data_IF_684778143849
#
_entry.id   IF_684778143849
#
_cell.length_a   1.000
_cell.length_b   1.000
_cell.length_c   1.000
_cell.angle_alpha   90.00
_cell.angle_beta   90.00
_cell.angle_gamma   90.00
#
_symmetry.space_group_name_H-M   'P 1'
#
loop_
_entity.id
_entity.type
_entity.pdbx_description
1 polymer ?
#
# COMPACT_ATOMS: atom_id res chain seq x y z
N UNK A 1 -51.35 43.20 23.41
CA UNK A 1 -50.20 42.56 22.34
C UNK A 1 -48.98 42.74 23.20
N UNK A 2 -48.07 42.57 24.21
CA UNK A 2 -47.59 41.15 24.42
C UNK A 2 -46.97 40.13 23.85
N UNK A 3 -45.67 40.76 23.45
CA UNK A 3 -44.58 39.74 23.11
C UNK A 3 -43.50 40.00 24.05
N UNK A 4 -43.11 38.72 24.34
CA UNK A 4 -42.02 38.67 25.55
C UNK A 4 -40.16 38.38 25.01
N UNK A 5 -39.72 39.31 25.60
CA UNK A 5 -38.46 39.40 25.53
C UNK A 5 -37.87 38.10 26.51
N UNK A 6 -37.62 36.84 26.15
CA UNK A 6 -37.02 36.36 27.26
C UNK A 6 -35.82 35.01 26.60
N UNK A 7 -34.89 34.96 27.37
CA UNK A 7 -33.89 34.15 27.38
C UNK A 7 -33.78 33.89 26.09
N UNK A 8 -32.58 34.56 25.95
CA UNK A 8 -31.29 33.55 24.81
C UNK A 8 -29.67 33.88 25.66
N UNK A 9 -29.72 33.45 27.07
CA UNK A 9 -28.94 32.90 27.97
C UNK A 9 -28.30 31.10 27.08
N UNK A 10 -27.86 31.56 25.91
CA UNK A 10 -27.48 30.42 25.52
C UNK A 10 -26.28 29.89 26.15
N UNK A 11 -26.25 29.05 27.14
CA UNK A 11 -25.00 28.26 27.24
C UNK A 11 -23.63 28.52 25.82
N UNK A 12 -22.78 29.74 26.04
CA UNK A 12 -21.63 28.84 24.86
C UNK A 12 -21.36 27.85 25.94
N UNK A 13 -21.15 26.50 25.67
CA UNK A 13 -20.30 25.53 25.95
C UNK A 13 -19.22 25.93 25.22
N UNK A 14 -18.19 26.55 26.45
CA UNK A 14 -16.99 26.57 26.51
C UNK A 14 -16.31 25.27 25.98
N UNK A 15 -16.22 25.14 24.80
CA UNK A 15 -15.33 24.17 23.73
C UNK A 15 -13.68 24.48 23.90
N UNK A 16 -13.69 24.31 25.49
CA UNK A 16 -12.05 24.63 25.80
C UNK A 16 -11.27 23.41 25.41
N UNK A 17 -11.42 22.81 24.42
CA UNK A 17 -10.62 21.89 24.14
C UNK A 17 -9.13 22.45 23.82
N UNK A 18 -8.02 22.01 23.47
CA UNK A 18 -6.89 22.71 23.40
C UNK A 18 -6.57 21.67 21.79
N UNK A 19 -6.24 22.60 21.27
CA UNK A 19 -5.68 22.62 20.01
C UNK A 19 -4.55 21.83 19.83
N UNK A 20 -4.01 21.44 20.51
CA UNK A 20 -2.38 21.43 20.64
C UNK A 20 -2.23 19.76 20.42
N UNK A 21 -3.31 18.90 21.05
CA UNK A 21 -3.75 17.77 21.23
C UNK A 21 -4.61 17.18 21.19
N UNK A 22 -5.61 16.16 20.20
CA UNK A 22 -6.54 15.83 20.73
C UNK A 22 -7.15 14.72 21.52
N UNK A 23 -7.89 14.82 21.93
CA UNK A 23 -8.48 13.41 22.94
C UNK A 23 -7.87 11.84 22.61
N UNK A 24 -8.14 11.65 21.61
CA UNK A 24 -7.27 9.98 21.41
C UNK A 24 -5.54 10.05 21.76
N UNK A 25 -4.80 10.88 21.99
CA UNK A 25 -3.46 10.61 21.73
C UNK A 25 -3.19 10.81 23.09
N UNK A 26 -4.50 11.86 24.32
CA UNK A 26 -4.25 11.64 25.71
C UNK A 26 -4.56 10.22 26.23
N UNK A 27 -5.86 9.87 25.76
CA UNK A 27 -6.06 8.63 25.95
C UNK A 27 -4.98 7.35 25.85
N UNK A 28 -4.27 7.49 24.60
CA UNK A 28 -2.71 6.99 24.48
C UNK A 28 -1.74 6.55 25.43
N UNK A 29 -1.16 8.19 26.07
CA UNK A 29 -0.51 8.71 26.53
C UNK A 29 -0.92 7.96 28.34
N UNK A 30 -2.08 7.93 28.78
CA UNK A 30 -2.79 7.35 29.79
C UNK A 30 -2.32 5.89 29.46
N UNK A 31 -2.68 5.11 28.60
CA UNK A 31 -2.64 3.72 28.31
C UNK A 31 -1.06 3.37 27.50
N UNK A 32 -0.06 4.58 28.22
CA UNK A 32 1.44 4.05 27.87
C UNK A 32 1.53 3.50 26.44
N UNK A 33 1.44 4.23 25.57
CA UNK A 33 1.33 3.89 24.00
C UNK A 33 1.73 4.32 23.10
N UNK A 34 2.07 5.69 23.54
CA UNK A 34 2.83 6.70 22.82
C UNK A 34 4.31 6.53 22.95
N UNK A 35 5.01 6.97 21.85
CA UNK A 35 6.85 6.81 21.50
C UNK A 35 7.16 7.47 22.84
N UNK A 36 8.31 7.43 23.15
CA UNK A 36 9.30 8.46 24.19
C UNK A 36 9.44 9.71 24.30
N UNK A 37 9.61 10.05 22.90
CA UNK A 37 9.68 11.16 22.75
C UNK A 37 8.14 12.33 22.46
N UNK A 38 6.83 11.34 22.12
CA UNK A 38 5.97 12.16 22.19
C UNK A 38 5.72 12.07 23.61
N UNK A 39 5.44 11.03 24.29
CA UNK A 39 4.96 11.15 26.11
C UNK A 39 5.63 12.59 26.98
N UNK A 40 6.98 12.21 26.15
CA UNK A 40 8.38 13.64 27.23
C UNK A 40 7.17 14.99 26.86
N UNK A 41 6.61 15.78 25.68
CA UNK A 41 6.43 16.51 24.87
C UNK A 41 5.05 16.72 25.50
N UNK A 42 4.48 15.51 25.57
CA UNK A 42 2.91 15.63 26.31
C UNK A 42 2.90 15.90 27.54
N UNK A 43 3.93 15.55 28.61
CA UNK A 43 3.93 15.28 29.67
C UNK A 43 4.20 16.80 29.98
N UNK A 44 5.22 17.53 29.35
CA UNK A 44 5.12 19.02 29.46
C UNK A 44 3.85 19.94 29.59
N UNK A 45 3.55 19.74 28.34
CA UNK A 45 2.13 20.33 28.10
C UNK A 45 1.37 20.06 28.89
N UNK A 46 0.71 18.65 29.62
CA UNK A 46 0.31 18.26 30.82
C UNK A 46 0.17 19.03 31.87
N UNK A 47 1.50 19.39 32.19
CA UNK A 47 1.69 20.67 33.47
C UNK A 47 1.57 21.91 33.00
N UNK A 48 1.30 22.46 31.84
CA UNK A 48 1.00 23.93 31.39
C UNK A 48 -0.74 24.09 31.18
N UNK A 49 -1.19 23.11 30.54
CA UNK A 49 -2.83 22.90 29.80
C UNK A 49 -3.24 21.92 31.13
N UNK A 50 -4.83 22.76 31.70
CA UNK A 50 -5.39 22.34 33.02
C UNK A 50 -6.84 21.56 32.32
N UNK A 51 -6.72 21.83 31.16
CA UNK A 51 -7.97 21.04 30.58
C UNK A 51 -7.40 19.49 29.69
N UNK A 52 -6.36 19.84 29.33
CA UNK A 52 -5.96 18.17 28.90
C UNK A 52 -5.40 17.11 30.14
N UNK A 53 -5.02 17.97 31.28
CA UNK A 53 -4.70 17.66 32.55
C UNK A 53 -5.82 17.00 33.25
N UNK A 54 -6.79 17.58 32.99
CA UNK A 54 -8.06 16.78 33.57
C UNK A 54 -8.44 15.91 32.90
N UNK A 55 -8.98 16.31 31.55
CA UNK A 55 -9.27 15.10 30.52
C UNK A 55 -8.26 13.98 30.50
N UNK A 56 -7.11 13.92 31.07
CA UNK A 56 -6.04 12.93 30.92
C UNK A 56 -6.03 12.04 32.23
N UNK A 57 -6.46 12.84 33.58
CA UNK A 57 -6.96 12.31 35.24
C UNK A 57 -7.83 11.83 34.93
N UNK A 58 -9.14 12.18 34.13
CA UNK A 58 -10.48 10.95 33.56
C UNK A 58 -10.40 10.40 33.29
N UNK A 59 -9.63 9.90 32.17
CA UNK A 59 -9.23 8.59 31.48
C UNK A 59 -8.51 7.97 32.44
N UNK A 60 -7.32 8.47 33.42
CA UNK A 60 -6.74 7.56 34.35
C UNK A 60 -7.88 6.91 35.36
N UNK A 61 -8.13 7.76 35.74
CA UNK A 61 -9.33 7.23 36.86
C UNK A 61 -10.56 5.97 36.39
N UNK A 62 -11.18 6.60 35.07
CA UNK A 62 -12.10 5.40 34.17
C UNK A 62 -11.16 3.84 33.98
N UNK A 63 -10.00 4.17 33.56
CA UNK A 63 -9.04 2.70 33.26
C UNK A 63 -8.53 1.85 34.59
N UNK A 64 -8.58 2.65 35.90
CA UNK A 64 -8.31 2.06 37.06
C UNK A 64 -6.77 2.18 37.37
N UNK A 65 -6.36 2.87 36.54
CA UNK A 65 -5.15 3.37 37.09
C UNK A 65 -4.72 4.03 38.28
N UNK A 66 -5.86 3.16 38.54
CA UNK A 66 -5.08 3.28 40.75
C UNK A 66 -3.92 3.22 41.01
N UNK A 67 -3.19 3.76 41.14
CA UNK A 67 -1.15 3.49 41.49
C UNK A 67 -0.84 2.38 41.87
N UNK A 68 -0.62 1.47 41.15
CA UNK A 68 0.10 -0.02 40.96
C UNK A 68 1.33 0.48 41.05
N UNK A 69 2.26 0.52 42.28
CA UNK A 69 3.60 0.67 42.68
C UNK A 69 4.48 -0.34 41.62
N UNK A 70 4.93 0.60 40.70
CA UNK A 70 6.58 -0.29 39.93
C UNK A 70 6.59 -1.74 39.96
N UNK A 71 6.13 -2.18 38.96
CA UNK A 71 7.23 -2.79 38.09
C UNK A 71 8.18 -2.53 37.59
N UNK A 72 10.09 -2.72 37.98
CA UNK A 72 10.85 -2.43 37.61
C UNK A 72 10.97 -2.42 35.78
N UNK A 73 11.59 -1.11 35.32
CA UNK A 73 11.91 -1.37 33.83
C UNK A 73 12.87 -2.32 33.82
N UNK A 74 12.75 -3.69 32.87
CA UNK A 74 14.02 -4.36 32.40
C UNK A 74 15.11 -3.68 31.28
N UNK A 75 15.83 -3.36 32.04
CA UNK A 75 16.82 -2.50 31.09
C UNK A 75 17.76 -3.64 30.96
N UNK A 76 18.40 -4.90 29.74
CA UNK A 76 19.33 -5.45 29.55
C UNK A 76 19.13 -5.49 28.23
N UNK A 77 20.01 -4.54 27.30
CA UNK A 77 20.73 -4.97 26.12
C UNK A 77 21.69 -5.62 26.42
N UNK A 78 22.45 -6.53 25.56
CA UNK A 78 23.80 -7.18 25.49
C UNK A 78 24.20 -9.11 25.50
N UNK A 79 23.76 -9.30 24.34
CA UNK A 79 25.13 -10.43 23.55
C UNK A 79 25.48 -11.45 24.74
N UNK A 80 24.97 -12.64 23.75
CA UNK A 80 26.31 -13.76 24.12
C UNK A 80 25.44 -14.92 24.56
N UNK A 81 25.46 -16.04 23.50
CA UNK A 81 25.82 -17.18 23.72
C UNK A 81 25.84 -18.23 22.66
N UNK A 82 26.69 -18.82 22.06
CA UNK A 82 26.81 -19.52 21.88
C UNK A 82 25.97 -20.91 22.37
N UNK A 83 25.05 -21.86 21.30
CA UNK A 83 25.74 -23.11 21.23
C UNK A 83 24.61 -24.20 20.91
N UNK A 84 24.81 -24.94 20.01
CA UNK A 84 24.21 -26.62 19.82
C UNK A 84 23.50 -27.09 20.97
N UNK A 85 22.02 -27.21 20.15
CA UNK A 85 21.90 -28.71 20.22
C UNK A 85 21.06 -29.46 18.61
N UNK A 86 20.93 -30.17 18.03
CA UNK A 86 20.56 -31.09 17.10
C UNK A 86 19.20 -31.61 17.99
N UNK A 87 17.97 -32.00 16.78
CA UNK A 87 17.12 -32.71 16.87
C UNK A 87 16.73 -32.89 15.91
N UNK A 88 17.01 -34.64 14.62
CA UNK A 88 15.56 -34.57 13.66
C UNK A 88 14.90 -35.33 14.77
N UNK A 89 13.75 -35.82 14.25
CA UNK A 89 12.73 -36.83 14.21
C UNK A 89 11.67 -36.68 13.24
N UNK A 90 11.78 -36.99 11.91
CA UNK A 90 10.62 -37.63 11.38
C UNK A 90 10.15 -38.80 11.83
N UNK A 91 8.41 -38.92 11.37
CA UNK A 91 7.68 -40.16 11.46
C UNK A 91 6.81 -40.40 12.63
N UNK A 92 5.25 -39.72 12.19
CA UNK A 92 4.38 -40.61 11.09
C UNK A 92 3.75 -41.90 11.98
N UNK A 93 2.43 -41.62 11.84
CA UNK A 93 1.34 -42.69 12.28
C UNK A 93 0.10 -42.78 13.26
N UNK A 94 -1.11 -42.00 13.07
CA UNK A 94 -1.83 -43.42 12.33
C UNK A 94 -2.35 -44.23 13.31
N UNK A 95 -3.77 -44.07 13.98
CA UNK A 95 -4.86 -45.12 14.73
C UNK A 95 -5.97 -44.09 15.39
N UNK A 96 -6.69 -44.11 15.27
CA UNK A 96 -8.20 -44.99 14.88
C UNK A 96 -8.27 -45.59 16.71
N UNK A 97 -9.35 -45.25 17.10
CA UNK A 97 -10.54 -46.22 17.76
C UNK A 97 -11.55 -45.02 18.24
N UNK A 98 -12.38 -44.82 17.95
CA UNK A 98 -13.73 -44.65 18.57
C UNK A 98 -14.54 -46.33 19.22
N UNK A 99 -14.88 -46.09 20.96
CA UNK A 99 -16.58 -46.17 20.82
C UNK A 99 -16.91 -45.65 22.07
N UNK A 100 -18.26 -44.90 21.78
CA UNK A 100 -19.37 -45.48 22.88
C UNK A 100 -19.58 -45.56 23.83
N UNK A 101 -20.49 -44.69 24.82
CA UNK A 101 -21.69 -45.01 26.19
C UNK A 101 -20.45 -43.98 27.28
N UNK A 102 -21.67 -43.15 28.14
CA UNK A 102 -22.74 -43.62 28.72
C UNK A 102 -23.38 -42.55 29.35
N UNK A 103 -24.59 -42.52 29.29
CA UNK A 103 -25.04 -41.41 30.30
C UNK A 103 -24.92 -41.79 31.56
N UNK A 104 -25.19 -41.13 32.72
CA UNK A 104 -26.30 -41.22 33.57
C UNK A 104 -26.69 -39.59 34.47
N UNK A 105 -27.95 -39.56 33.93
CA UNK A 105 -28.76 -38.29 35.07
C UNK A 105 -28.40 -38.86 36.58
N UNK A 106 -27.97 -37.36 36.84
CA UNK A 106 -28.12 -37.35 38.37
C UNK A 106 -28.82 -35.30 38.72
N UNK A 107 -30.19 -35.85 39.18
CA UNK A 107 -30.96 -34.83 39.91
C UNK A 107 -30.28 -34.37 41.34
N UNK A 108 -30.12 -33.27 41.42
CA UNK A 108 -29.69 -32.96 42.83
C UNK A 108 -30.68 -31.54 43.16
N UNK A 109 -31.68 -31.64 43.47
CA UNK A 109 -32.54 -30.05 44.19
C UNK A 109 -31.45 -29.56 44.80
N UNK A 110 -31.86 -28.37 44.54
CA UNK A 110 -31.18 -26.99 45.81
C UNK A 110 -32.15 -26.33 45.87
N UNK A 111 -32.71 -25.76 47.30
CA UNK A 111 -33.26 -25.24 47.91
C UNK A 111 -33.13 -23.91 47.45
N UNK A 112 -34.32 -23.33 47.17
CA UNK A 112 -35.45 -21.91 46.93
C UNK A 112 -34.69 -20.83 48.25
N UNK A 113 -33.85 -20.30 48.46
CA UNK A 113 -33.97 -19.12 49.27
C UNK A 113 -34.20 -18.17 48.34
N UNK A 114 -35.60 -17.40 48.85
CA UNK A 114 -35.06 -15.84 47.89
C UNK A 114 -34.51 -14.86 48.18
N UNK A 115 -34.37 -14.20 47.40
CA UNK A 115 -33.13 -13.18 47.22
C UNK A 115 -34.32 -11.40 48.09
N UNK A 116 -32.62 -11.40 49.13
CA UNK A 116 -33.17 -10.14 49.91
C UNK A 116 -33.18 -8.89 49.62
N UNK A 117 -34.00 -8.44 49.65
CA UNK A 117 -34.00 -7.37 48.44
C UNK A 117 -33.08 -5.64 48.79
N UNK A 118 -32.00 -5.81 48.70
CA UNK A 118 -31.07 -4.46 48.34
C UNK A 118 -31.57 -3.33 47.55
N UNK A 119 -31.52 -2.16 47.91
CA UNK A 119 -31.57 -1.16 47.65
C UNK A 119 -31.26 -1.33 46.10
N UNK A 120 -32.16 -1.23 45.20
CA UNK A 120 -31.62 -1.15 43.84
C UNK A 120 -30.89 0.10 43.31
N UNK A 121 -29.09 -0.73 43.25
CA UNK A 121 -28.43 0.47 42.44
C UNK A 121 -28.43 1.57 40.93
N UNK A 122 -28.65 2.38 41.40
CA UNK A 122 -29.03 3.76 39.94
C UNK A 122 -28.69 2.85 38.22
N UNK A 123 -29.47 3.31 37.51
CA UNK A 123 -29.55 3.05 36.22
C UNK A 123 -28.23 3.33 35.39
N UNK A 124 -27.59 4.47 35.69
CA UNK A 124 -26.10 5.09 35.42
C UNK A 124 -25.41 4.06 35.61
N UNK A 125 -25.11 3.48 36.76
CA UNK A 125 -24.33 2.64 37.40
C UNK A 125 -24.18 1.20 36.52
N UNK A 126 -25.44 0.73 36.17
CA UNK A 126 -25.93 -0.88 35.74
C UNK A 126 -25.55 -0.55 33.79
N UNK A 127 -25.15 0.10 33.60
CA UNK A 127 -25.28 0.40 32.19
C UNK A 127 -23.53 0.25 31.82
N UNK A 128 -22.87 0.66 32.96
CA UNK A 128 -21.54 1.03 33.17
C UNK A 128 -20.74 -0.39 33.76
N UNK A 129 -21.23 -0.65 34.63
CA UNK A 129 -20.77 -2.39 35.46
C UNK A 129 -21.24 -3.27 33.99
N UNK A 130 -22.54 -3.63 33.27
CA UNK A 130 -22.45 -4.35 31.89
C UNK A 130 -21.64 -4.25 31.01
N UNK A 131 -20.74 -2.93 30.39
CA UNK A 131 -19.84 -2.94 29.89
C UNK A 131 -18.52 -3.74 30.27
N UNK A 132 -18.49 -3.23 31.48
CA UNK A 132 -16.90 -3.52 31.74
C UNK A 132 -17.49 -5.01 32.04
N UNK A 133 -18.49 -5.72 32.73
CA UNK A 133 -18.35 -7.56 32.81
C UNK A 133 -18.50 -8.02 31.05
N UNK A 134 -19.05 -7.54 30.18
CA UNK A 134 -18.33 -7.63 28.63
C UNK A 134 -17.59 -7.72 28.29
N UNK A 135 -16.81 -6.42 28.59
CA UNK A 135 -15.03 -6.71 28.21
C UNK A 135 -14.40 -7.83 28.84
N UNK A 136 -14.89 -7.85 30.10
CA UNK A 136 -14.06 -8.93 30.79
C UNK A 136 -14.26 -10.48 30.38
N UNK A 137 -15.35 -10.58 30.25
CA UNK A 137 -15.58 -11.77 29.25
C UNK A 137 -15.44 -12.42 28.04
N UNK A 138 -15.21 -10.98 27.36
CA UNK A 138 -14.60 -11.20 25.66
C UNK A 138 -12.70 -11.70 26.35
N UNK A 139 -11.97 -10.78 27.36
CA UNK A 139 -10.42 -11.03 27.72
C UNK A 139 -10.38 -12.55 28.32
N UNK A 140 -11.53 -13.00 28.82
CA UNK A 140 -11.03 -14.66 29.48
C UNK A 140 -11.06 -15.47 27.89
N UNK A 141 -11.84 -15.19 27.10
CA UNK A 141 -11.99 -16.27 26.05
C UNK A 141 -10.89 -15.78 25.40
N UNK A 142 -9.76 -14.77 25.03
CA UNK A 142 -8.48 -14.67 24.38
C UNK A 142 -7.89 -15.14 25.28
N UNK A 143 -7.35 -15.16 26.00
CA UNK A 143 -5.91 -16.06 26.74
C UNK A 143 -5.93 -17.79 26.09
N UNK A 144 -7.01 -18.37 25.46
CA UNK A 144 -6.87 -19.82 24.83
C UNK A 144 -6.44 -19.66 23.56
N UNK A 145 -4.75 -19.39 23.46
CA UNK A 145 -4.41 -19.62 22.37
C UNK A 145 -3.46 -18.44 21.63
N UNK A 146 -2.38 -17.80 22.25
CA UNK A 146 -1.95 -16.41 21.61
C UNK A 146 -0.91 -17.36 20.53
N UNK A 147 -0.65 -18.58 20.20
CA UNK A 147 -0.10 -19.76 19.68
C UNK A 147 -1.07 -19.70 18.23
N UNK A 148 -2.13 -19.69 18.57
CA UNK A 148 -2.78 -20.03 17.08
C UNK A 148 -3.17 -18.63 16.26
N UNK A 149 -3.71 -17.64 17.09
CA UNK A 149 -4.34 -16.38 16.94
C UNK A 149 -2.79 -15.93 15.90
N UNK A 150 -1.25 -15.86 16.57
CA UNK A 150 -0.17 -15.40 15.67
C UNK A 150 0.03 -16.07 14.32
N UNK A 151 -0.68 -17.34 14.26
CA UNK A 151 -0.41 -18.08 13.02
C UNK A 151 -1.71 -17.96 11.96
N UNK A 152 -2.58 -17.11 12.48
CA UNK A 152 -3.37 -17.11 11.50
C UNK A 152 -3.26 -15.92 10.67
N UNK A 153 -2.78 -14.53 11.84
CA UNK A 153 -2.53 -13.31 11.34
C UNK A 153 -1.54 -12.83 10.23
N UNK A 154 -0.23 -13.83 10.25
CA UNK A 154 0.96 -14.35 8.93
C UNK A 154 -0.09 -14.37 7.48
N UNK A 155 -0.88 -15.94 7.81
CA UNK A 155 -1.28 -16.37 6.84
C UNK A 155 -2.46 -14.94 6.50
N UNK A 156 -3.38 -14.54 7.15
CA UNK A 156 -4.45 -13.81 6.18
C UNK A 156 -3.20 -12.61 5.67
N UNK A 157 -2.05 -12.08 6.30
CA UNK A 157 -1.07 -11.12 5.56
C UNK A 157 -1.02 -11.70 4.30
N UNK A 158 -0.12 -12.74 4.17
CA UNK A 158 0.05 -13.40 3.24
C UNK A 158 -0.91 -13.48 2.26
N UNK A 159 -1.93 -13.69 1.95
CA UNK A 159 -3.21 -14.24 1.22
C UNK A 159 -3.53 -12.31 0.90
N UNK A 160 -3.89 -11.69 1.98
CA UNK A 160 -3.55 -10.14 1.08
C UNK A 160 -2.71 -9.51 0.44
N UNK A 161 -1.26 -10.18 0.47
CA UNK A 161 -0.09 -9.70 -0.43
C UNK A 161 -0.09 -10.49 -2.14
N UNK A 162 -0.78 -11.70 -1.73
CA UNK A 162 -0.98 -12.39 -2.84
C UNK A 162 -1.75 -11.85 -3.88
N UNK A 163 -2.95 -11.04 -2.69
CA UNK A 163 -4.39 -10.45 -3.28
C UNK A 163 -4.24 -9.59 -4.19
N UNK A 164 -2.94 -8.84 -3.25
CA UNK A 164 -2.89 -7.17 -3.98
C UNK A 164 -1.85 -7.72 -5.34
N UNK A 165 -1.14 -8.18 -5.07
CA UNK A 165 0.02 -8.37 -6.10
C UNK A 165 -1.12 -8.93 -7.64
N UNK A 166 -2.13 -9.82 -6.90
CA UNK A 166 -2.90 -10.36 -8.31
C UNK A 166 -4.43 -8.96 -8.74
N UNK A 167 -4.81 -8.39 -8.15
CA UNK A 167 -5.03 -6.99 -8.24
C UNK A 167 -4.42 -6.27 -9.18
N UNK A 168 -3.23 -6.05 -9.49
CA UNK A 168 -2.06 -5.45 -9.74
C UNK A 168 -1.87 -5.55 -11.27
N UNK A 169 -2.36 -7.12 -11.93
CA UNK A 169 -2.00 -7.51 -12.73
C UNK A 169 -3.23 -7.41 -13.67
N UNK A 170 -4.40 -6.85 -13.02
CA UNK A 170 -5.66 -6.64 -14.05
C UNK A 170 -6.06 -5.52 -15.03
N UNK A 171 -5.07 -4.38 -14.84
CA UNK A 171 -5.63 -3.17 -15.40
C UNK A 171 -4.62 -2.89 -16.43
N UNK A 172 -3.94 -3.83 -17.05
CA UNK A 172 -3.51 -3.57 -18.61
C UNK A 172 -3.91 -2.77 -20.06
N UNK A 173 -5.37 -3.18 -19.75
CA UNK A 173 -6.50 -2.62 -20.61
C UNK A 173 -6.58 -0.72 -20.29
N UNK A 174 -6.21 -0.48 -19.39
CA UNK A 174 -6.97 0.91 -18.70
C UNK A 174 -5.51 2.01 -19.37
N UNK A 175 -4.15 0.96 -18.77
CA UNK A 175 -2.96 1.70 -18.80
C UNK A 175 -2.83 1.68 -20.75
N UNK A 176 -3.03 0.96 -21.47
CA UNK A 176 -3.30 0.71 -23.09
C UNK A 176 -3.92 1.65 -23.24
N UNK A 177 -4.94 2.32 -22.99
CA UNK A 177 -5.91 3.36 -23.72
C UNK A 177 -5.33 4.76 -23.46
N UNK A 178 -4.58 5.17 -21.82
CA UNK A 178 -4.34 6.27 -21.77
C UNK A 178 -2.89 6.51 -22.39
N UNK A 179 -2.19 5.64 -22.61
CA UNK A 179 -0.93 5.57 -23.30
C UNK A 179 -1.27 5.85 -25.30
N UNK A 180 -2.15 5.26 -25.76
CA UNK A 180 -2.54 5.29 -26.87
C UNK A 180 -3.06 6.95 -27.05
N UNK A 181 -4.29 7.35 -26.08
CA UNK A 181 -4.17 8.71 -25.94
C UNK A 181 -2.76 9.69 -26.11
N UNK A 182 -2.13 9.03 -25.65
CA UNK A 182 -1.00 10.08 -25.37
C UNK A 182 -0.03 10.48 -26.65
N UNK A 183 0.19 9.06 -27.29
CA UNK A 183 0.59 9.11 -28.08
C UNK A 183 -0.22 10.04 -29.28
N UNK A 184 -1.38 9.43 -29.33
CA UNK A 184 -2.26 10.57 -30.81
C UNK A 184 -2.10 11.72 -30.02
N UNK A 185 -2.22 12.05 -29.03
CA UNK A 185 -2.26 13.85 -29.14
C UNK A 185 -0.69 14.42 -29.28
N UNK A 186 0.48 13.43 -29.03
CA UNK A 186 1.71 14.03 -29.57
C UNK A 186 1.97 13.57 -30.98
N UNK A 187 1.26 12.63 -31.64
CA UNK A 187 0.94 13.20 -33.27
C UNK A 187 0.23 14.34 -33.29
N UNK A 188 -0.73 14.63 -32.91
CA UNK A 188 -1.79 15.71 -33.48
C UNK A 188 -0.39 17.24 -33.14
N UNK A 189 0.55 17.18 -32.26
CA UNK A 189 0.88 17.88 -31.45
C UNK A 189 2.40 18.31 -32.73
N UNK A 190 2.95 16.98 -33.10
CA UNK A 190 3.98 17.04 -34.36
C UNK A 190 3.32 17.16 -35.25
N UNK A 191 2.60 17.31 -35.88
CA UNK A 191 1.43 17.41 -37.25
C UNK A 191 1.64 18.92 -37.54
N UNK A 192 2.58 19.94 -36.95
CA UNK A 192 2.61 21.31 -36.89
C UNK A 192 3.71 21.73 -38.45
N UNK A 193 3.39 22.72 -38.93
CA UNK A 193 4.10 23.46 -40.41
C UNK A 193 5.73 22.93 -40.34
N UNK A 194 6.76 23.14 -38.86
CA UNK A 194 7.66 23.19 -38.65
C UNK A 194 8.36 21.71 -38.77
N UNK A 195 7.47 20.38 -39.09
CA UNK A 195 7.30 18.59 -38.29
C UNK A 195 7.28 18.56 -39.80
N UNK A 196 8.47 17.71 -40.24
CA UNK A 196 8.67 16.72 -41.25
C UNK A 196 8.52 15.29 -41.24
N UNK A 197 8.01 15.19 -42.27
CA UNK A 197 7.44 13.38 -42.02
C UNK A 197 8.37 12.70 -43.17
N UNK A 198 8.55 11.55 -42.60
CA UNK A 198 9.14 10.86 -43.54
C UNK A 198 8.47 8.79 -43.39
N UNK A 199 8.26 8.31 -44.69
CA UNK A 199 7.89 7.17 -44.48
C UNK A 199 8.95 5.75 -43.97
N UNK A 200 8.81 4.88 -43.23
CA UNK A 200 9.67 4.09 -42.71
C UNK A 200 9.54 2.97 -44.14
N UNK A 201 10.79 3.16 -44.10
CA UNK A 201 10.77 1.41 -45.06
C UNK A 201 11.42 0.06 -44.08
N UNK A 202 10.39 -0.84 -44.26
CA UNK A 202 10.54 -1.97 -43.51
C UNK A 202 11.78 -2.94 -44.24
N UNK A 203 12.77 -3.30 -43.60
CA UNK A 203 13.90 -4.18 -44.31
C UNK A 203 13.14 -6.02 -43.87
N UNK A 204 13.61 -7.14 -44.66
CA UNK A 204 13.45 -7.91 -44.92
C UNK A 204 14.23 -8.56 -43.36
N UNK A 205 13.30 -9.69 -42.76
CA UNK A 205 12.09 -10.17 -42.90
C UNK A 205 11.12 -9.91 -42.01
N UNK A 206 11.12 -8.06 -41.68
CA UNK A 206 10.42 -7.28 -41.19
C UNK A 206 9.13 -6.93 -41.95
N UNK A 207 8.21 -6.74 -41.84
CA UNK A 207 7.29 -6.09 -42.17
C UNK A 207 6.33 -5.06 -41.54
N UNK A 208 5.55 -3.82 -42.42
CA UNK A 208 5.14 -2.55 -40.98
C UNK A 208 4.98 -1.99 -41.91
N UNK A 209 4.00 -0.82 -41.49
CA UNK A 209 3.88 0.47 -42.16
C UNK A 209 3.64 1.66 -40.86
N UNK A 210 4.41 2.98 -41.18
CA UNK A 210 4.50 3.67 -40.18
C UNK A 210 4.74 4.97 -40.86
N UNK A 211 5.54 6.05 -39.89
CA UNK A 211 5.92 7.64 -40.36
C UNK A 211 6.92 7.76 -39.11
N UNK A 212 8.14 8.54 -39.46
CA UNK A 212 8.64 9.32 -38.78
C UNK A 212 8.74 10.95 -39.03
N UNK A 213 7.78 11.40 -37.74
CA UNK A 213 8.26 12.98 -37.60
C UNK A 213 8.86 13.43 -36.73
N UNK A 214 9.86 14.83 -37.49
CA UNK A 214 10.80 14.96 -37.06
C UNK A 214 10.59 16.63 -36.60
N UNK A 215 10.78 16.82 -35.99
CA UNK A 215 11.10 18.70 -35.39
C UNK A 215 12.37 19.53 -35.87
N UNK A 216 13.31 19.52 -36.82
CA UNK A 216 14.91 19.95 -37.26
C UNK A 216 15.39 20.88 -35.76
N UNK A 217 14.44 21.96 -35.55
CA UNK A 217 14.68 23.09 -34.66
C UNK A 217 14.72 22.44 -33.56
N UNK A 218 13.86 21.76 -32.70
CA UNK A 218 14.36 21.52 -31.53
C UNK A 218 14.82 19.74 -31.03
N UNK A 219 15.58 19.03 -32.04
CA UNK A 219 15.53 17.86 -31.96
C UNK A 219 14.83 16.73 -32.30
N UNK A 220 13.34 17.26 -31.60
CA UNK A 220 12.13 16.30 -31.52
C UNK A 220 11.83 15.49 -32.38
N UNK A 221 11.46 13.62 -32.26
CA UNK A 221 10.84 13.27 -32.78
C UNK A 221 9.65 12.22 -32.33
N UNK A 222 9.25 11.42 -33.38
CA UNK A 222 8.27 10.61 -33.10
C UNK A 222 8.45 9.43 -34.37
N UNK A 223 8.18 8.58 -33.86
CA UNK A 223 8.58 7.54 -34.66
C UNK A 223 7.59 6.48 -34.14
N UNK A 224 6.69 6.45 -35.49
CA UNK A 224 5.41 5.44 -35.04
C UNK A 224 5.20 3.80 -36.48
N UNK A 225 5.45 2.96 -35.87
CA UNK A 225 5.48 1.91 -36.74
C UNK A 225 4.21 0.51 -36.19
N UNK A 226 3.45 0.27 -37.84
CA UNK A 226 2.37 -0.84 -37.22
C UNK A 226 3.40 -2.15 -37.62
N UNK A 227 2.88 -3.31 -37.13
CA UNK A 227 3.48 -4.53 -37.67
C UNK A 227 4.87 -5.55 -37.42
N UNK A 228 5.40 -4.70 -36.18
CA UNK A 228 6.42 -5.19 -35.21
C UNK A 228 5.44 -6.17 -34.27
N UNK A 229 6.43 -7.07 -34.25
CA UNK A 229 5.97 -8.13 -33.12
C UNK A 229 7.04 -8.10 -31.79
N UNK A 230 6.26 -8.51 -30.82
CA UNK A 230 7.10 -8.29 -29.26
C UNK A 230 7.46 -9.71 -29.12
N UNK A 231 8.80 -9.20 -29.00
CA UNK A 231 9.63 -10.78 -28.77
C UNK A 231 9.81 -11.09 -27.25
N UNK A 232 9.57 -12.11 -26.55
CA UNK A 232 10.18 -11.94 -24.71
C UNK A 232 11.44 -11.69 -24.54
N UNK A 233 12.78 -12.37 -25.25
CA UNK A 233 13.93 -11.90 -25.55
C UNK A 233 14.69 -10.80 -25.72
N UNK A 234 13.92 -10.30 -26.88
CA UNK A 234 14.44 -8.68 -27.59
C UNK A 234 13.93 -7.62 -27.51
N UNK A 235 14.63 -6.38 -27.45
CA UNK A 235 13.94 -5.28 -27.53
C UNK A 235 14.27 -4.56 -28.76
N UNK A 236 12.84 -3.56 -29.33
CA UNK A 236 13.40 -2.35 -30.24
C UNK A 236 14.62 -2.06 -29.99
N UNK A 237 15.63 -1.11 -30.60
CA UNK A 237 15.98 -0.21 -30.40
C UNK A 237 16.49 1.08 -31.72
N UNK A 238 16.33 2.14 -31.16
CA UNK A 238 16.24 3.57 -32.20
C UNK A 238 18.07 3.82 -32.18
N UNK A 239 18.55 3.90 -33.43
CA UNK A 239 19.79 3.98 -33.57
C UNK A 239 19.92 5.93 -34.48
N UNK A 240 20.43 6.30 -34.04
CA UNK A 240 20.60 7.96 -34.96
C UNK A 240 22.04 7.85 -34.94
N UNK A 241 21.88 7.67 -36.74
CA UNK A 241 23.07 8.02 -37.71
C UNK A 241 23.59 9.33 -38.30
N UNK A 242 24.52 10.29 -37.79
CA UNK A 242 24.98 11.10 -38.50
C UNK A 242 25.89 10.83 -39.59
N UNK A 243 27.09 11.60 -40.07
CA UNK A 243 28.03 11.14 -41.11
C UNK A 243 29.31 10.04 -40.88
N UNK A 244 28.65 10.09 -39.58
CA UNK A 244 30.31 8.79 -39.33
C UNK A 244 30.00 8.05 -38.11
N UNK A 245 29.11 8.60 -37.43
CA UNK A 245 28.51 8.18 -35.91
C UNK A 245 27.55 8.06 -35.63
N UNK A 246 27.25 6.60 -35.28
CA UNK A 246 26.01 5.91 -35.17
C UNK A 246 25.45 6.20 -32.98
N UNK A 247 24.78 6.47 -32.74
CA UNK A 247 24.34 6.70 -31.24
C UNK A 247 23.05 5.93 -31.15
N UNK A 248 22.75 5.43 -30.00
CA UNK A 248 21.53 4.88 -29.56
C UNK A 248 20.76 5.87 -29.23
N UNK A 249 19.42 6.09 -29.64
CA UNK A 249 18.98 7.17 -28.92
C UNK A 249 17.67 6.29 -28.19
N UNK A 250 17.30 4.96 -27.84
CA UNK A 250 16.63 4.48 -26.56
C UNK A 250 16.27 3.41 -27.49
N UNK A 251 14.81 2.49 -26.54
CA UNK A 251 14.14 1.54 -27.12
C UNK A 251 12.92 2.07 -27.51
N UNK A 252 12.46 1.29 -28.14
CA UNK A 252 11.02 1.43 -29.04
C UNK A 252 10.23 0.47 -28.17
N UNK A 253 8.54 1.36 -27.82
CA UNK A 253 7.76 0.65 -27.23
C UNK A 253 6.93 -0.26 -27.83
N UNK A 254 6.72 -1.61 -27.72
CA UNK A 254 5.79 -2.71 -28.82
C UNK A 254 4.79 -2.82 -27.81
N UNK A 255 3.90 -2.32 -28.51
CA UNK A 255 2.50 -2.81 -27.40
C UNK A 255 1.81 -4.30 -28.28
N UNK A 256 1.78 -5.46 -27.63
CA UNK A 256 0.72 -6.41 -27.53
C UNK A 256 1.40 -7.12 -28.81
N UNK A 257 0.80 -8.56 -29.46
CA UNK A 257 1.37 -9.24 -29.83
C UNK A 257 1.26 -8.67 -32.07
N UNK A 258 0.49 -8.00 -32.34
CA UNK A 258 0.32 -7.39 -33.50
C UNK A 258 1.26 -6.39 -33.57
N UNK A 259 1.90 -5.71 -32.71
CA UNK A 259 2.03 -3.98 -31.69
C UNK A 259 2.38 -3.02 -32.92
N UNK A 260 1.42 -2.03 -32.66
CA UNK A 260 1.98 -0.65 -33.03
C UNK A 260 3.12 -0.65 -31.72
N UNK A 261 4.27 0.29 -32.20
CA UNK A 261 5.46 0.31 -31.85
C UNK A 261 5.69 1.58 -32.10
N UNK A 262 6.33 2.76 -31.05
CA UNK A 262 6.06 3.62 -30.60
C UNK A 262 7.23 4.21 -30.04
N UNK A 263 8.15 5.65 -30.51
CA UNK A 263 9.49 6.16 -29.70
C UNK A 263 9.07 7.58 -29.94
N UNK A 264 9.52 7.94 -28.91
CA UNK A 264 9.88 9.22 -28.88
C UNK A 264 10.97 9.93 -28.09
N UNK A 265 11.24 10.66 -28.17
CA UNK A 265 12.53 11.52 -28.32
C UNK A 265 13.01 12.61 -29.00
N UNK A 266 14.49 12.84 -28.43
CA UNK A 266 15.45 14.18 -29.20
C UNK A 266 16.74 13.63 -29.59
N UNK A 267 17.34 14.93 -29.69
CA UNK A 267 19.20 14.25 -30.66
C UNK A 267 18.77 13.98 -32.14
N UNK A 268 18.05 14.28 -33.08
CA UNK A 268 17.86 13.79 -34.46
C UNK A 268 18.04 15.21 -35.21
N UNK A 269 18.53 16.21 -34.67
CA UNK A 269 18.38 17.49 -35.51
C UNK A 269 19.64 17.02 -37.00
N UNK A 270 20.58 16.59 -36.49
CA UNK A 270 21.39 16.00 -37.67
C UNK A 270 21.69 14.56 -37.93
N UNK A 271 20.89 13.88 -37.80
CA UNK A 271 20.49 12.85 -37.96
C UNK A 271 20.19 12.20 -39.21
N UNK A 272 20.99 11.66 -40.43
CA UNK A 272 21.01 11.59 -41.78
C UNK A 272 19.79 10.00 -42.08
N UNK A 273 20.24 9.38 -41.15
CA UNK A 273 19.26 7.72 -40.93
C UNK A 273 19.11 7.85 -39.71
N UNK A 274 17.71 6.87 -39.57
CA UNK A 274 17.09 6.24 -38.15
C UNK A 274 17.41 5.01 -38.87
N UNK A 275 18.24 4.22 -38.25
CA UNK A 275 17.97 2.71 -37.54
C UNK A 275 17.06 1.97 -36.74
N UNK A 276 16.29 1.12 -36.61
CA UNK A 276 15.58 0.52 -35.91
C UNK A 276 15.71 -0.93 -35.91
N UNK A 277 16.63 -1.95 -35.09
CA UNK A 277 17.14 -3.36 -35.20
C UNK A 277 16.35 -3.72 -34.04
N UNK A 278 16.55 -5.04 -34.12
CA UNK A 278 15.99 -6.07 -33.17
C UNK A 278 17.10 -6.37 -32.03
N UNK A 279 17.42 -6.13 -30.97
CA UNK A 279 18.62 -6.23 -30.35
C UNK A 279 17.97 -6.90 -28.83
N UNK A 280 19.29 -7.58 -28.21
CA UNK A 280 19.14 -8.51 -27.31
C UNK A 280 18.05 -8.04 -25.94
N UNK A 281 17.69 -8.01 -24.87
CA UNK A 281 16.78 -7.76 -23.74
C UNK A 281 17.65 -6.51 -23.13
N UNK A 282 17.64 -5.30 -23.02
CA UNK A 282 18.29 -4.05 -22.64
C UNK A 282 18.98 -3.74 -24.00
N UNK A 283 18.94 -3.73 -24.62
CA UNK A 283 20.10 -3.53 -25.66
C UNK A 283 20.93 -3.55 -26.30
N UNK A 284 21.90 -3.18 -26.64
CA UNK A 284 23.06 -3.08 -26.80
C UNK A 284 23.93 -1.31 -27.15
N UNK A 285 25.07 -1.66 -27.21
CA UNK A 285 25.86 -0.11 -27.55
C UNK A 285 26.23 -0.23 -28.43
N UNK A 286 26.53 -0.98 -28.99
CA UNK A 286 26.61 -1.12 -30.94
C UNK A 286 25.16 -1.43 -31.64
N UNK A 287 24.44 -1.60 -32.71
CA UNK A 287 23.87 -2.42 -33.39
C UNK A 287 24.23 -4.11 -33.33
N UNK A 288 23.58 -5.11 -33.12
CA UNK A 288 24.07 -6.50 -33.07
C UNK A 288 23.04 -6.71 -33.72
N UNK A 289 21.76 -6.67 -33.61
CA UNK A 289 20.41 -7.07 -34.36
C UNK A 289 20.75 -6.83 -35.74
N UNK A 290 19.61 -7.95 -36.22
CA UNK A 290 18.65 -7.16 -37.96
C UNK A 290 18.53 -5.94 -37.95
N UNK A 291 18.36 -4.92 -38.68
CA UNK A 291 17.32 -4.01 -39.47
C UNK A 291 15.85 -4.47 -39.21
N UNK A 292 14.99 -3.83 -38.53
CA UNK A 292 13.67 -3.70 -38.67
C UNK A 292 13.16 -2.49 -39.62
N UNK A 293 13.47 -2.08 -39.43
CA UNK A 293 13.15 -0.30 -40.15
C UNK A 293 14.06 0.31 -40.25
N UNK A 294 14.08 1.07 -41.52
CA UNK A 294 15.63 2.25 -42.06
C UNK A 294 14.57 3.29 -42.62
N UNK A 295 14.96 4.86 -42.47
CA UNK A 295 14.58 5.62 -42.62
C UNK A 295 15.83 6.89 -43.15
N UNK A 296 16.11 7.27 -44.14
CA UNK A 296 16.76 7.93 -44.95
C UNK A 296 16.50 9.32 -45.07
N UNK A 297 17.02 10.57 -44.32
CA UNK A 297 16.20 11.56 -44.18
C UNK A 297 17.00 12.63 -44.89
N UNK A 298 17.79 12.15 -46.34
CA UNK A 298 18.38 13.28 -46.72
C UNK A 298 19.74 13.85 -46.24
N UNK A 299 20.80 14.11 -47.22
CA UNK A 299 21.85 15.67 -46.45
C UNK A 299 20.99 16.46 -46.01
#
# INVERSE_FOLDING_TARGET
>A
MKHSKHNLEHLVQDDFGCTAYPEEKLVDYVMKRLPYAESRNLELHLKECEACSGTAAEWADLMGAEDDPAMPFHESDVFGQEQLRSRDMDGEQLGSTQPAGTEPAVTGSVQNQAPNDGPMPPDRLRHRLMRAAYIRSFRSKLRIRKHAALQAISGALLILLVAGLFTLKGNDTQTQATFEHTVSQRIADMQSEDTERYVIQPVEPFYGSGSVWLKRGSGEMLIVVNGLHSLQETDYQVWLQDEERLSSAGFMLVQGPQGKSYYYGFGAENAKRIVVSMEPKGGSRSPTGPEAVLVNMGP
#
